data_IF_387563892607
#
_entry.id   IF_387563892607
#
_cell.length_a   1.000
_cell.length_b   1.000
_cell.length_c   1.000
_cell.angle_alpha   90.00
_cell.angle_beta   90.00
_cell.angle_gamma   90.00
#
_symmetry.space_group_name_H-M   'P 1'
#
loop_
_entity.id
_entity.type
_entity.pdbx_description
1 polymer ?
#
# COMPACT_ATOMS: atom_id res chain seq x y z
N UNK A 1 9.38 -4.51 19.46
CA UNK A 1 8.82 -4.93 18.20
C UNK A 1 8.34 -6.39 18.62
N UNK A 2 7.50 -7.05 17.70
CA UNK A 2 6.78 -8.47 18.28
C UNK A 2 7.09 -9.45 16.92
N UNK A 3 7.06 -10.79 17.07
CA UNK A 3 7.23 -11.65 16.00
C UNK A 3 6.29 -12.46 16.09
N UNK A 4 5.34 -12.78 14.61
CA UNK A 4 4.56 -13.66 13.96
C UNK A 4 4.51 -14.00 13.13
N UNK A 5 4.44 -15.14 13.24
CA UNK A 5 5.41 -16.54 12.37
C UNK A 5 6.80 -15.81 12.09
N UNK A 6 7.21 -15.58 11.11
CA UNK A 6 8.83 -15.35 9.84
C UNK A 6 8.62 -14.05 10.13
N UNK A 7 7.77 -12.99 10.89
CA UNK A 7 7.56 -11.57 10.13
C UNK A 7 8.10 -10.55 11.55
N UNK A 8 8.61 -9.46 11.64
CA UNK A 8 9.02 -8.69 12.74
C UNK A 8 8.03 -7.13 12.78
N UNK A 9 7.05 -7.32 13.54
CA UNK A 9 5.86 -6.39 13.54
C UNK A 9 6.23 -5.01 14.15
N UNK A 10 6.30 -3.93 13.75
CA UNK A 10 6.58 -2.95 14.44
C UNK A 10 5.18 -2.77 15.78
N UNK A 11 5.45 -2.20 16.80
CA UNK A 11 4.27 -2.32 18.12
C UNK A 11 3.38 -1.38 17.36
N UNK A 12 3.99 0.09 16.30
CA UNK A 12 3.55 0.91 15.99
C UNK A 12 2.00 0.41 14.76
N UNK A 13 2.47 -0.23 14.23
CA UNK A 13 1.54 -1.13 13.38
C UNK A 13 -0.17 -1.89 14.71
N UNK A 14 0.30 -1.82 15.64
CA UNK A 14 -0.81 -2.45 16.27
C UNK A 14 -1.44 -1.33 16.96
N UNK A 15 -0.38 -0.73 17.61
CA UNK A 15 -1.10 0.41 18.31
C UNK A 15 -1.25 2.14 17.53
N UNK A 16 -1.13 2.26 16.58
CA UNK A 16 -1.17 3.84 16.22
C UNK A 16 -2.75 3.14 15.39
N UNK A 17 -3.62 4.78 15.17
CA UNK A 17 -4.43 4.24 15.07
C UNK A 17 -4.50 4.70 13.82
N UNK A 18 -5.53 4.72 12.32
CA UNK A 18 -5.32 5.07 11.21
C UNK A 18 -6.46 4.57 10.35
N UNK A 19 -7.24 5.77 9.68
CA UNK A 19 -8.49 5.55 8.89
C UNK A 19 -7.94 6.62 7.61
N UNK A 20 -7.55 5.74 6.08
CA UNK A 20 -7.53 6.92 5.36
C UNK A 20 -8.43 7.93 4.66
N UNK A 21 -8.47 9.22 4.76
CA UNK A 21 -8.82 10.30 4.46
C UNK A 21 -8.96 11.18 3.45
N UNK A 22 -9.01 10.66 2.29
CA UNK A 22 -9.20 10.63 0.69
C UNK A 22 -9.65 12.36 0.35
N UNK A 23 -11.19 12.36 1.25
CA UNK A 23 -11.56 13.89 1.04
C UNK A 23 -11.05 14.72 1.98
N UNK A 24 -9.88 14.62 3.02
CA UNK A 24 -8.84 15.84 3.58
C UNK A 24 -7.59 16.01 2.81
N UNK A 25 -7.22 14.21 2.25
CA UNK A 25 -5.31 14.56 1.79
C UNK A 25 -5.63 14.34 0.51
N UNK A 26 -6.77 13.93 -0.69
CA UNK A 26 -6.83 13.99 -1.54
C UNK A 26 -5.95 13.63 -2.85
N UNK A 27 -6.04 12.12 -2.07
CA UNK A 27 -5.16 11.24 -2.49
C UNK A 27 -3.28 11.12 -2.81
N UNK A 28 -3.31 12.52 -1.64
CA UNK A 28 -1.87 12.89 -1.64
C UNK A 28 -0.58 11.81 -2.00
N UNK A 29 -0.64 10.55 -1.13
CA UNK A 29 0.20 9.00 -1.31
C UNK A 29 0.51 8.71 -3.20
N UNK A 30 0.17 9.49 -3.71
CA UNK A 30 -0.23 9.52 -5.24
C UNK A 30 0.95 10.47 -5.53
N UNK A 31 1.48 11.83 -5.24
CA UNK A 31 1.40 12.73 -6.45
C UNK A 31 2.51 13.06 -5.41
N UNK A 32 2.83 13.27 -3.83
CA UNK A 32 3.75 13.98 -3.06
C UNK A 32 5.17 12.96 -2.94
N UNK A 33 5.17 11.82 -3.34
CA UNK A 33 6.21 10.70 -2.73
C UNK A 33 7.25 11.19 -3.88
N UNK A 34 8.81 10.97 -3.43
CA UNK A 34 9.58 11.17 -4.18
C UNK A 34 10.28 9.67 -5.30
N UNK A 35 9.87 8.43 -5.41
CA UNK A 35 9.82 7.34 -5.53
C UNK A 35 8.45 6.84 -5.97
N UNK A 36 8.21 5.87 -7.07
CA UNK A 36 7.47 5.06 -7.34
C UNK A 36 6.80 3.88 -6.19
N UNK A 37 5.53 3.69 -6.07
CA UNK A 37 5.26 2.66 -5.09
C UNK A 37 5.95 1.60 -5.13
N UNK A 38 6.70 0.59 -3.85
CA UNK A 38 7.30 -0.26 -4.34
C UNK A 38 6.77 -1.69 -5.17
N UNK A 39 7.39 -2.26 -5.95
CA UNK A 39 6.81 -3.56 -6.40
C UNK A 39 7.76 -4.87 -5.81
N UNK A 40 6.73 -5.70 -5.98
CA UNK A 40 7.49 -6.99 -5.79
C UNK A 40 8.07 -7.87 -7.00
N UNK A 41 8.61 -8.59 -7.29
CA UNK A 41 9.24 -8.76 -8.70
C UNK A 41 8.33 -9.93 -9.42
N UNK A 42 7.34 -10.30 -9.32
CA UNK A 42 6.14 -11.12 -9.63
C UNK A 42 5.10 -10.10 -9.85
N UNK A 43 4.93 -9.03 -9.62
CA UNK A 43 4.14 -7.31 -9.66
C UNK A 43 4.48 -7.55 -11.26
N UNK A 44 5.85 -7.03 -11.55
CA UNK A 44 6.08 -6.73 -12.86
C UNK A 44 6.02 -6.86 -13.87
N UNK A 45 6.02 -8.91 -13.96
CA UNK A 45 5.18 -9.82 -15.07
C UNK A 45 3.63 -9.17 -14.99
N UNK A 46 2.66 -9.09 -13.91
CA UNK A 46 1.50 -9.06 -14.18
C UNK A 46 1.51 -7.82 -14.77
N UNK A 47 2.11 -6.81 -14.39
CA UNK A 47 1.89 -4.89 -14.93
C UNK A 47 1.75 -4.83 -16.33
N UNK A 48 3.05 -6.13 -16.69
CA UNK A 48 2.98 -6.10 -18.30
C UNK A 48 2.08 -6.58 -18.58
N UNK A 49 1.59 -7.79 -18.96
CA UNK A 49 0.27 -8.97 -18.85
C UNK A 49 -1.01 -8.01 -18.64
N UNK A 50 -1.35 -7.02 -17.86
CA UNK A 50 -2.56 -6.18 -17.65
C UNK A 50 -2.67 -4.88 -18.31
N UNK A 51 -1.22 -4.39 -18.97
CA UNK A 51 -0.98 -3.18 -19.31
C UNK A 51 -2.51 -2.11 -20.46
N UNK A 52 -2.79 -3.59 -20.91
CA UNK A 52 -3.55 -3.04 -22.35
C UNK A 52 -4.93 -3.38 -21.97
N UNK A 53 -5.39 -3.70 -20.54
CA UNK A 53 -7.09 -3.64 -20.14
C UNK A 53 -6.83 -2.96 -19.24
N UNK A 54 -5.86 -2.01 -18.73
CA UNK A 54 -5.45 -1.21 -17.58
C UNK A 54 -5.94 0.18 -18.30
N UNK A 55 -4.97 0.58 -19.66
CA UNK A 55 -5.21 1.73 -20.32
C UNK A 55 -6.22 2.47 -20.54
N UNK A 56 -7.78 1.93 -20.92
CA UNK A 56 -8.75 2.95 -20.57
C UNK A 56 -8.71 3.16 -19.16
N UNK A 57 -8.69 2.92 -18.27
CA UNK A 57 -8.90 3.63 -16.81
C UNK A 57 -7.66 4.46 -16.57
N UNK A 58 -6.59 5.00 -17.39
CA UNK A 58 -5.57 6.15 -16.79
C UNK A 58 -6.01 7.15 -18.25
N UNK A 59 -5.12 8.16 -17.68
CA UNK A 59 -5.35 9.27 -18.47
C UNK A 59 -4.36 9.12 -19.47
N UNK A 60 -4.75 9.87 -20.58
CA UNK A 60 -4.10 9.23 -21.79
C UNK A 60 -2.18 9.63 -22.24
N UNK A 61 -2.20 10.95 -21.09
CA UNK A 61 -0.86 11.49 -20.82
C UNK A 61 0.10 10.21 -20.17
N UNK A 62 -0.93 9.82 -19.17
CA UNK A 62 0.27 8.63 -18.47
C UNK A 62 0.15 7.46 -19.49
N UNK A 63 -0.51 7.44 -19.88
CA UNK A 63 -0.66 5.97 -21.10
C UNK A 63 0.52 6.10 -22.29
N UNK A 64 0.76 7.27 -23.03
CA UNK A 64 1.81 7.61 -23.55
C UNK A 64 3.34 7.63 -22.71
N UNK A 65 3.31 8.39 -21.55
CA UNK A 65 4.75 7.93 -20.70
C UNK A 65 4.77 6.24 -20.59
N UNK A 66 4.01 5.88 -19.86
CA UNK A 66 4.13 4.60 -19.50
C UNK A 66 4.80 3.66 -20.91
N UNK A 67 3.91 4.13 -22.03
CA UNK A 67 4.73 2.95 -23.21
C UNK A 67 6.04 3.56 -23.50
N UNK A 68 6.56 4.95 -23.17
CA UNK A 68 7.55 5.41 -24.00
C UNK A 68 9.24 4.81 -22.02
N UNK A 69 8.65 5.47 -21.21
CA UNK A 69 9.34 4.99 -20.49
C UNK A 69 9.21 3.29 -19.48
N UNK A 70 8.38 3.05 -19.86
CA UNK A 70 8.20 1.59 -19.17
C UNK A 70 7.11 1.69 -17.82
N UNK A 71 6.79 0.68 -17.72
CA UNK A 71 5.52 0.42 -16.53
C UNK A 71 6.02 0.59 -14.99
N UNK A 72 7.24 0.75 -15.06
CA UNK A 72 7.95 -0.15 -13.86
C UNK A 72 9.55 0.84 -14.08
N UNK A 73 9.95 1.41 -12.64
CA UNK A 73 11.60 1.97 -12.64
C UNK A 73 12.12 1.45 -11.68
N UNK A 74 13.26 1.09 -11.80
CA UNK A 74 14.40 0.88 -11.11
C UNK A 74 15.36 1.47 -10.18
N UNK A 75 15.17 2.33 -9.03
CA UNK A 75 15.69 2.95 -8.25
C UNK A 75 17.06 2.62 -7.50
N UNK A 76 18.32 2.74 -7.08
CA UNK A 76 19.28 1.58 -6.80
C UNK A 76 19.04 1.48 -5.32
N UNK A 77 18.39 2.12 -4.28
CA UNK A 77 18.57 2.34 -3.15
C UNK A 77 17.31 1.58 -2.81
N UNK A 78 16.31 1.76 -3.58
CA UNK A 78 14.57 1.67 -3.44
C UNK A 78 14.06 0.23 -4.32
N UNK A 79 14.77 -0.50 -5.21
CA UNK A 79 14.45 -1.58 -6.24
C UNK A 79 13.73 -1.10 -6.90
N UNK A 80 12.30 -1.61 -7.79
CA UNK A 80 11.57 -1.51 -8.35
C UNK A 80 10.47 -0.54 -7.73
N UNK A 81 9.93 0.47 -8.01
CA UNK A 81 9.05 1.12 -8.17
C UNK A 81 7.97 1.23 -9.72
N UNK A 82 6.55 1.93 -9.61
CA UNK A 82 5.66 2.34 -10.61
C UNK A 82 6.35 3.30 -10.69
N UNK A 83 5.91 3.77 -12.34
CA UNK A 83 6.84 4.46 -13.12
C UNK A 83 5.95 6.05 -12.39
N UNK A 84 6.77 7.15 -12.67
CA UNK A 84 6.60 8.22 -11.90
C UNK A 84 6.14 9.38 -13.05
N UNK A 85 5.44 10.11 -13.40
CA UNK A 85 5.36 10.90 -14.72
C UNK A 85 6.08 12.23 -14.06
N UNK A 86 6.38 13.19 -15.00
CA UNK A 86 7.56 14.25 -15.13
C UNK A 86 7.16 15.38 -13.75
N UNK A 87 5.70 15.45 -13.14
CA UNK A 87 5.30 16.13 -12.02
C UNK A 87 5.68 15.36 -10.80
N UNK A 88 6.42 14.15 -10.73
CA UNK A 88 6.54 13.22 -9.69
C UNK A 88 5.18 12.49 -8.92
N UNK A 89 4.03 12.22 -10.20
CA UNK A 89 2.74 11.90 -9.90
C UNK A 89 2.86 10.46 -9.87
N UNK A 90 2.18 9.62 -9.51
CA UNK A 90 2.34 7.93 -10.11
C UNK A 90 1.57 8.47 -11.51
N UNK A 91 2.31 7.13 -12.51
CA UNK A 91 1.57 7.46 -13.34
C UNK A 91 0.23 6.11 -14.34
N UNK A 92 0.39 5.87 -13.06
CA UNK A 92 -1.12 4.81 -12.58
C UNK A 92 -2.01 5.81 -12.01
N UNK A 93 -2.07 6.83 -11.80
CA UNK A 93 -2.71 7.77 -10.92
C UNK A 93 -4.18 8.72 -11.99
N UNK A 94 -5.18 8.48 -11.65
CA UNK A 94 -6.01 9.41 -11.86
C UNK A 94 -7.13 10.37 -11.35
N UNK A 95 -7.91 10.76 -11.52
CA UNK A 95 -8.60 11.46 -10.92
C UNK A 95 -10.15 11.14 -10.76
N UNK A 96 -10.65 11.54 -9.67
CA UNK A 96 -12.57 11.19 -9.94
C UNK A 96 -13.08 12.58 -9.85
N UNK A 97 -13.90 12.70 -10.64
CA UNK A 97 -15.20 13.80 -10.78
C UNK A 97 -14.84 14.81 -9.70
N UNK A 98 -14.68 14.50 -8.28
CA UNK A 98 -14.24 15.48 -6.98
C UNK A 98 -13.07 16.00 -6.91
N UNK A 99 -11.89 15.48 -8.00
CA UNK A 99 -10.19 16.02 -8.08
C UNK A 99 -9.75 14.59 -6.91
N UNK A 100 -10.10 13.98 -6.54
CA UNK A 100 -9.57 13.05 -5.62
C UNK A 100 -9.01 12.33 -6.97
N UNK A 101 -7.37 11.84 -6.27
CA UNK A 101 -6.38 10.56 -6.94
C UNK A 101 -7.33 9.36 -6.90
N UNK A 102 -7.46 8.62 -7.64
CA UNK A 102 -7.70 7.11 -7.26
C UNK A 102 -6.11 5.99 -8.17
N UNK A 103 -6.24 5.27 -7.90
CA UNK A 103 -5.55 4.17 -8.97
C UNK A 103 -6.08 3.31 -10.08
N UNK A 104 -5.78 3.76 -11.05
CA UNK A 104 -6.39 3.10 -12.84
C UNK A 104 -6.02 1.57 -12.83
N UNK A 105 -5.16 1.31 -12.15
CA UNK A 105 -5.30 -0.15 -11.77
C UNK A 105 -6.45 -0.73 -10.90
N UNK A 106 -6.63 -0.20 -9.71
CA UNK A 106 -7.43 -0.36 -8.89
C UNK A 106 -8.86 -0.27 -9.39
N UNK A 107 -9.24 0.84 -10.13
CA UNK A 107 -10.68 1.25 -10.98
C UNK A 107 -10.75 -0.08 -11.87
N UNK A 108 -9.82 -0.10 -12.69
CA UNK A 108 -10.01 -1.72 -13.52
C UNK A 108 -9.98 -3.05 -13.14
N UNK A 109 -9.32 -2.95 -11.56
CA UNK A 109 -10.03 -4.09 -10.87
C UNK A 109 -11.08 -4.11 -10.40
N UNK A 110 -12.05 -3.55 -10.20
CA UNK A 110 -13.46 -2.79 -9.25
C UNK A 110 -13.91 -2.78 -10.59
N UNK A 111 -13.71 -2.59 -11.77
CA UNK A 111 -14.77 -2.79 -12.94
C UNK A 111 -14.63 -4.33 -13.16
N UNK A 112 -13.74 -5.66 -13.08
CA UNK A 112 -14.08 -6.35 -13.34
C UNK A 112 -12.85 -6.78 -14.85
N UNK A 113 -12.63 -6.04 -14.95
CA UNK A 113 -11.71 -5.85 -16.15
C UNK A 113 -10.40 -6.44 -15.93
N UNK A 114 -9.60 -6.47 -14.80
CA UNK A 114 -8.50 -7.50 -14.54
C UNK A 114 -8.43 -8.25 -13.47
N UNK A 115 -7.66 -9.46 -12.50
CA UNK A 115 -8.15 -9.82 -11.34
C UNK A 115 -6.91 -8.94 -10.68
N UNK A 116 -6.23 -8.46 -11.03
CA UNK A 116 -4.89 -8.17 -10.11
C UNK A 116 -5.69 -6.67 -9.56
N UNK A 117 -5.98 -6.62 -8.49
CA UNK A 117 -5.77 -5.53 -7.55
C UNK A 117 -4.66 -4.62 -7.14
N UNK A 118 -4.71 -3.31 -7.03
CA UNK A 118 -3.46 -2.39 -7.24
C UNK A 118 -2.04 -3.26 -6.18
N UNK A 119 -1.29 -2.15 -6.69
CA UNK A 119 -0.07 -2.79 -6.02
C UNK A 119 0.04 -3.49 -4.62
N UNK A 120 0.57 -4.23 -4.06
CA UNK A 120 0.45 -4.92 -2.57
C UNK A 120 1.25 -4.07 -1.46
N UNK A 121 1.98 -3.19 -2.23
CA UNK A 121 2.69 -1.64 -1.26
C UNK A 121 1.61 -0.70 -1.49
N UNK A 122 1.06 -0.17 -2.18
CA UNK A 122 -0.37 0.73 -2.25
C UNK A 122 -1.17 0.44 -1.26
N UNK A 123 -1.58 -1.18 -1.15
CA UNK A 123 -2.43 -1.96 -0.55
C UNK A 123 -2.14 -1.80 0.70
N UNK A 124 -1.04 -2.13 1.66
CA UNK A 124 -0.59 -2.29 2.42
C UNK A 124 -0.46 -0.63 3.08
N UNK A 125 -0.24 0.37 2.24
CA UNK A 125 0.10 1.37 3.14
C UNK A 125 -0.87 1.81 4.14
N UNK A 126 -0.55 2.92 5.62
CA UNK A 126 0.75 2.73 5.50
C UNK A 126 1.64 1.65 6.48
N UNK A 127 1.60 0.66 5.77
CA UNK A 127 2.73 -0.44 6.45
C UNK A 127 3.38 -0.54 4.96
N UNK A 128 4.84 -0.40 5.97
CA UNK A 128 5.85 -0.62 4.39
C UNK A 128 6.87 -1.86 5.44
N UNK A 129 7.10 -2.90 4.09
CA UNK A 129 7.94 -3.69 4.39
C UNK A 129 8.72 -3.38 3.77
N UNK A 130 10.07 -4.07 4.52
CA UNK A 130 11.63 -3.94 4.46
C UNK A 130 12.19 -5.36 4.53
N UNK A 131 12.08 -6.09 3.55
CA UNK A 131 13.17 -7.33 3.11
C UNK A 131 14.51 -7.29 3.73
N UNK A 132 15.05 -8.21 4.56
CA UNK A 132 16.50 -8.66 4.51
C UNK A 132 16.72 -10.01 3.65
N UNK A 133 17.36 -9.65 2.34
CA UNK A 133 17.58 -11.08 1.50
C UNK A 133 18.22 -11.99 2.24
N UNK A 134 18.81 -11.83 3.20
CA UNK A 134 19.99 -12.74 3.69
C UNK A 134 19.51 -13.41 4.91
N UNK A 135 18.63 -13.51 5.71
CA UNK A 135 17.89 -13.74 6.97
C UNK A 135 16.45 -13.89 6.54
N UNK A 136 15.77 -13.78 5.27
CA UNK A 136 14.16 -14.30 4.66
C UNK A 136 13.41 -13.83 5.77
N UNK A 137 13.86 -12.68 6.60
CA UNK A 137 12.91 -12.01 7.55
C UNK A 137 12.58 -10.74 6.88
N UNK A 138 10.85 -10.68 7.20
CA UNK A 138 10.18 -9.32 6.12
C UNK A 138 9.77 -9.20 7.76
N UNK A 139 10.40 -7.02 7.94
CA UNK A 139 9.94 -6.04 8.90
C UNK A 139 8.42 -5.47 8.29
N UNK A 140 7.38 -5.51 9.09
CA UNK A 140 6.44 -4.73 8.83
C UNK A 140 6.67 -3.17 10.04
N UNK A 141 6.43 -1.79 9.01
CA UNK A 141 6.91 -1.21 10.14
C UNK A 141 5.67 0.04 9.64
N UNK A 142 5.24 0.88 10.53
CA UNK A 142 3.97 1.90 10.13
C UNK A 142 5.13 3.14 9.66
N UNK A 143 4.94 3.39 8.46
CA UNK A 143 4.98 4.73 7.80
C UNK A 143 4.60 5.79 8.22
N UNK A 144 5.32 7.11 8.71
CA UNK A 144 4.75 8.21 9.47
C UNK A 144 5.54 9.41 8.64
N UNK A 145 4.18 10.04 7.63
CA UNK A 145 4.18 11.05 6.93
C UNK A 145 3.03 11.76 7.01
N UNK A 146 3.57 13.64 6.67
CA UNK A 146 2.54 14.38 7.55
C UNK A 146 1.44 14.14 6.92
N UNK A 147 1.45 14.04 5.04
CA UNK A 147 0.21 14.01 4.43
C UNK A 147 -1.05 13.14 4.77
N UNK A 148 -0.52 12.14 5.77
CA UNK A 148 -1.44 11.15 6.39
C UNK A 148 -2.05 11.61 8.07
N UNK A 149 -1.77 13.17 8.31
CA UNK A 149 -2.13 13.42 9.74
C UNK A 149 -3.66 13.53 9.53
N UNK A 150 -4.87 13.62 8.64
CA UNK A 150 -5.70 13.75 8.64
C UNK A 150 -6.33 12.38 8.97
N UNK A 151 -5.60 10.92 8.53
CA UNK A 151 -5.74 9.60 8.33
C UNK A 151 -5.35 8.87 10.00
N UNK A 152 -4.77 9.65 10.49
CA UNK A 152 -4.24 9.66 12.11
C UNK A 152 -5.53 10.11 12.92
N UNK A 153 -5.78 11.22 12.68
CA UNK A 153 -7.05 12.17 13.84
C UNK A 153 -8.42 11.35 13.12
N UNK A 154 -8.79 10.62 11.77
CA UNK A 154 -9.51 9.99 11.76
C UNK A 154 -9.68 8.28 12.65
N UNK A 155 -8.45 7.47 12.06
CA UNK A 155 -8.22 6.92 13.13
C UNK A 155 -8.64 6.78 14.62
N UNK A 156 -7.58 7.47 14.92
CA UNK A 156 -7.77 7.95 16.68
C UNK A 156 -9.43 8.09 17.23
N UNK A 157 -10.08 9.25 16.34
CA UNK A 157 -12.07 9.25 16.59
C UNK A 157 -12.60 7.99 16.68
N UNK A 158 -12.31 7.21 15.30
CA UNK A 158 -12.83 5.89 15.22
C UNK A 158 -12.38 4.31 15.89
N UNK A 159 -11.15 4.93 17.16
CA UNK A 159 -10.58 3.80 17.41
C UNK A 159 -10.29 2.72 16.52
N UNK A 160 -9.35 2.96 15.55
CA UNK A 160 -9.15 1.92 14.65
C UNK A 160 -7.87 1.62 14.46
N UNK A 161 -7.24 0.73 15.14
CA UNK A 161 -5.95 0.42 14.38
C UNK A 161 -5.35 0.21 13.19
N UNK A 162 -4.29 0.47 13.11
CA UNK A 162 -3.45 0.47 11.71
C UNK A 162 -3.83 -1.09 11.17
N UNK A 163 -3.12 -1.87 11.58
CA UNK A 163 -3.47 -3.50 11.47
C UNK A 163 -4.76 -3.88 10.93
N UNK A 164 -5.73 -3.40 11.64
CA UNK A 164 -7.50 -3.68 12.13
C UNK A 164 -8.03 -3.03 10.21
N UNK A 165 -7.45 -1.76 10.11
CA UNK A 165 -7.95 -1.17 9.02
C UNK A 165 -6.93 -1.88 7.57
N UNK A 166 -5.97 -2.18 8.08
CA UNK A 166 -5.39 -2.90 6.56
C UNK A 166 -5.50 -4.55 6.61
N UNK A 167 -6.81 -4.66 7.21
CA UNK A 167 -7.21 -6.41 7.19
C UNK A 167 -7.14 -6.88 5.75
N UNK A 168 -7.74 -6.43 5.03
CA UNK A 168 -7.96 -6.97 3.49
C UNK A 168 -6.34 -7.02 2.83
N UNK A 169 -5.89 -6.18 3.18
CA UNK A 169 -4.41 -5.95 2.39
C UNK A 169 -3.46 -6.55 3.17
N UNK A 170 -3.46 -7.06 4.45
CA UNK A 170 -2.79 -7.89 5.06
C UNK A 170 -2.90 -9.58 5.06
N UNK A 171 -4.15 -10.13 4.74
CA UNK A 171 -4.89 -11.05 4.43
C UNK A 171 -4.95 -11.45 2.80
N UNK A 172 -4.79 -10.30 1.75
CA UNK A 172 -4.27 -10.63 0.67
C UNK A 172 -2.87 -11.27 0.16
N UNK A 173 -1.66 -10.48 1.32
CA UNK A 173 -0.19 -10.91 1.33
C UNK A 173 -0.08 -11.75 2.17
N UNK A 174 -0.17 -12.21 3.04
CA UNK A 174 0.21 -12.84 4.34
C UNK A 174 -0.85 -14.17 4.62
N UNK A 175 -2.29 -14.32 3.93
CA UNK A 175 -3.54 -15.51 4.25
C UNK A 175 -4.09 -14.61 5.41
N UNK A 176 -5.40 -15.78 5.96
CA UNK A 176 -6.16 -15.20 6.89
C UNK A 176 -5.52 -15.44 8.42
N UNK A 177 -4.64 -16.65 7.97
CA UNK A 177 -3.91 -17.40 9.53
C UNK A 177 -2.84 -15.98 10.01
N UNK A 178 -2.21 -15.54 8.89
CA UNK A 178 -1.53 -14.71 9.70
C UNK A 178 -2.02 -13.59 10.35
N UNK A 179 -3.03 -13.03 10.10
CA UNK A 179 -4.16 -11.91 10.48
C UNK A 179 -4.63 -12.40 11.94
N UNK A 180 -5.07 -14.17 11.94
CA UNK A 180 -5.65 -14.08 12.86
C UNK A 180 -4.54 -13.94 14.41
N UNK A 181 -3.29 -14.51 14.01
CA UNK A 181 -2.24 -14.78 14.77
C UNK A 181 -1.75 -13.09 15.29
N UNK A 182 -1.74 -11.98 14.78
CA UNK A 182 -1.82 -10.78 14.38
C UNK A 182 -2.88 -9.95 15.40
N UNK A 183 -4.17 -10.25 14.91
CA UNK A 183 -5.01 -9.89 16.28
C UNK A 183 -4.61 -10.28 17.84
N UNK A 184 -4.58 -11.84 17.74
CA UNK A 184 -4.30 -12.71 18.87
C UNK A 184 -3.65 -11.71 20.14
N UNK A 185 -1.96 -11.47 18.89
CA UNK A 185 -0.90 -10.98 19.75
C UNK A 185 -1.21 -9.14 19.80
N UNK A 186 -2.13 -8.99 19.32
CA UNK A 186 -2.81 -6.97 19.42
C UNK A 186 -3.25 -7.25 20.28
N UNK A 187 -4.63 -8.30 20.76
CA UNK A 187 -5.19 -8.11 21.95
C UNK A 187 -4.65 -8.56 23.30
N UNK A 188 -3.50 -9.39 23.06
CA UNK A 188 -2.61 -10.20 24.34
C UNK A 188 -1.61 -8.77 25.01
N UNK A 189 -1.40 -7.70 23.44
CA UNK A 189 -1.12 -6.53 24.26
C UNK A 189 -1.71 -5.76 25.11
N UNK A 190 -2.76 -5.36 24.37
CA UNK A 190 -3.81 -4.76 24.89
C UNK A 190 -4.22 -5.08 26.39
N UNK A 191 -4.26 -6.12 26.73
CA UNK A 191 -4.29 -6.51 28.45
C UNK A 191 -3.25 -6.88 29.07
N UNK A 192 -1.84 -6.16 28.46
CA UNK A 192 -0.88 -6.13 29.35
C UNK A 192 0.11 -7.34 29.68
N UNK A 193 -0.05 -8.36 28.66
CA UNK A 193 0.76 -9.23 28.54
C UNK A 193 0.31 -10.11 29.50
N UNK A 194 -1.04 -10.49 30.16
CA UNK A 194 -1.12 -11.65 31.31
C UNK A 194 -2.46 -12.91 30.44
N UNK A 195 -2.40 -14.06 30.28
CA UNK A 195 -3.17 -14.92 30.02
C UNK A 195 -4.58 -15.02 30.54
N UNK A 196 -5.59 -14.60 30.11
CA UNK A 196 -7.06 -15.23 30.27
C UNK A 196 -6.97 -15.62 31.52
#
# INVERSE_FOLDING_TARGET
MVIVQDKLISEDVLEQAFVCNLQACKGACCWEGDFGAPLEKDELDILVDIFDRVKPFLLPEAVDHLQKEGLYTFYEDEGFGTTLMPNGACAYMTLDPSGIAQCGIEKAFKAGAIEFQKPISCHLYPIRVKKDEKERFEALNYDRWEICNPACQLGKKLKMPVYRFLKEALVRKYGPDFYEELDEVAAWLENGGKEA
#
